data_IF_160552465738
#
_entry.id   IF_160552465738
#
_cell.length_a   1.000
_cell.length_b   1.000
_cell.length_c   1.000
_cell.angle_alpha   90.00
_cell.angle_beta   90.00
_cell.angle_gamma   90.00
#
_symmetry.space_group_name_H-M   'P 1'
#
loop_
_entity.id
_entity.type
_entity.pdbx_description
1 polymer ?
#
# COMPACT_ATOMS: atom_id res chain seq x y z
N UNK A 1 35.66 -23.75 49.33
CA UNK A 1 34.76 -24.83 49.15
C UNK A 1 33.59 -24.65 49.08
N UNK A 2 32.80 -25.72 48.03
CA UNK A 2 31.86 -25.85 47.61
C UNK A 2 30.73 -24.99 48.51
N UNK A 3 29.06 -24.82 47.62
CA UNK A 3 28.56 -25.49 46.71
C UNK A 3 26.91 -24.93 46.84
N UNK A 4 26.36 -24.59 45.34
CA UNK A 4 24.68 -24.74 45.39
C UNK A 4 23.75 -24.13 46.63
N UNK A 5 22.33 -23.99 46.15
CA UNK A 5 21.70 -23.80 45.04
C UNK A 5 20.41 -23.12 45.81
N UNK A 6 19.60 -22.49 44.83
CA UNK A 6 18.18 -22.41 45.09
C UNK A 6 17.66 -21.86 45.88
N UNK A 7 16.24 -20.98 45.86
CA UNK A 7 15.09 -20.53 45.42
C UNK A 7 14.45 -19.29 44.99
N UNK A 8 13.74 -19.28 44.11
CA UNK A 8 12.75 -18.28 43.86
C UNK A 8 11.79 -18.42 45.23
N UNK A 9 10.84 -17.26 44.95
CA UNK A 9 9.86 -17.24 44.96
C UNK A 9 8.56 -15.52 44.46
N UNK A 10 8.46 -16.17 42.92
CA UNK A 10 7.51 -14.91 42.39
C UNK A 10 6.59 -14.16 43.48
N UNK A 11 6.02 -13.00 43.64
CA UNK A 11 4.84 -12.15 43.56
C UNK A 11 5.01 -11.18 44.35
N UNK A 12 4.76 -9.72 42.82
CA UNK A 12 3.50 -8.55 43.36
C UNK A 12 3.40 -8.09 44.59
N UNK A 13 3.40 -6.77 45.38
CA UNK A 13 2.93 -5.47 44.78
C UNK A 13 3.64 -4.38 44.62
N UNK A 14 3.19 -3.68 43.93
CA UNK A 14 4.21 -1.97 44.10
C UNK A 14 2.90 -1.17 44.16
N UNK A 15 3.56 -0.53 45.61
CA UNK A 15 3.23 0.41 45.91
C UNK A 15 4.35 1.00 47.47
N UNK A 16 4.52 2.25 46.92
CA UNK A 16 4.68 3.12 48.40
C UNK A 16 3.56 4.56 48.12
N UNK A 17 2.86 4.46 49.05
CA UNK A 17 2.63 5.88 49.76
C UNK A 17 3.83 7.05 49.47
N UNK A 18 3.41 8.49 49.46
CA UNK A 18 3.72 9.39 50.36
C UNK A 18 2.51 10.12 50.18
N UNK A 19 1.42 10.74 51.41
CA UNK A 19 0.39 11.83 51.88
C UNK A 19 1.50 13.12 51.85
N UNK A 20 0.53 14.15 51.70
CA UNK A 20 0.37 15.15 52.24
C UNK A 20 -0.71 16.05 52.47
N UNK A 21 -0.98 16.44 53.61
CA UNK A 21 -2.15 17.11 54.30
C UNK A 21 -2.38 18.20 53.58
N UNK A 22 -3.57 18.95 53.79
CA UNK A 22 -4.52 20.25 53.85
C UNK A 22 -4.14 21.16 53.70
N UNK A 23 -4.59 22.15 52.74
CA UNK A 23 -5.15 23.17 53.28
C UNK A 23 -5.60 24.54 52.65
N UNK A 24 -7.32 24.84 52.61
CA UNK A 24 -7.26 26.54 52.14
C UNK A 24 -8.45 26.40 51.09
N UNK A 25 -9.80 26.77 51.14
CA UNK A 25 -10.62 27.55 50.19
C UNK A 25 -9.81 28.90 49.61
N UNK A 26 -9.99 29.01 48.21
CA UNK A 26 -10.29 30.11 48.07
C UNK A 26 -10.58 29.98 46.39
N UNK A 27 -12.23 30.32 46.24
CA UNK A 27 -12.97 30.62 45.09
C UNK A 27 -12.15 31.67 44.51
N UNK A 28 -11.96 31.67 43.18
CA UNK A 28 -11.68 32.66 41.70
C UNK A 28 -11.62 31.90 40.82
N UNK A 29 -12.68 32.62 40.02
CA UNK A 29 -12.73 32.20 38.25
C UNK A 29 -11.64 32.79 37.46
N UNK A 30 -11.78 31.72 36.74
CA UNK A 30 -10.69 32.10 35.60
C UNK A 30 -11.39 30.92 34.27
N UNK A 31 -12.28 31.45 34.14
CA UNK A 31 -12.84 31.31 32.62
C UNK A 31 -11.57 31.74 31.42
N UNK A 32 -11.60 30.66 30.73
CA UNK A 32 -10.73 30.98 29.42
C UNK A 32 -9.63 30.84 29.28
N UNK A 33 -8.83 29.85 28.68
CA UNK A 33 -8.35 29.96 27.27
C UNK A 33 -7.18 28.42 27.25
N UNK A 34 -8.31 27.70 27.04
CA UNK A 34 -7.03 26.62 26.46
C UNK A 34 -7.58 26.41 25.35
N UNK A 35 -6.42 27.44 24.36
CA UNK A 35 -5.78 27.12 22.85
C UNK A 35 -5.99 25.68 22.42
N UNK A 36 -6.85 24.94 22.21
CA UNK A 36 -6.85 23.75 21.58
C UNK A 36 -6.31 24.01 20.37
N UNK A 37 -4.89 24.73 20.20
CA UNK A 37 -4.21 24.33 18.97
C UNK A 37 -4.40 22.78 18.52
N UNK A 38 -5.78 22.50 17.74
CA UNK A 38 -5.86 21.33 16.78
C UNK A 38 -4.82 21.79 15.82
N UNK A 39 -3.28 21.67 15.86
CA UNK A 39 -2.28 21.52 15.07
C UNK A 39 -2.94 20.79 13.81
N UNK A 40 -2.94 21.63 12.56
CA UNK A 40 -3.54 20.66 11.69
C UNK A 40 -2.40 19.89 11.30
N UNK A 41 -3.25 18.59 11.13
CA UNK A 41 -1.77 17.01 10.91
C UNK A 41 -2.02 17.56 9.68
N UNK A 42 -0.70 18.42 9.18
CA UNK A 42 -0.20 18.33 7.83
C UNK A 42 0.29 16.85 7.28
N UNK A 43 -1.16 16.09 6.55
CA UNK A 43 -0.75 15.00 6.20
C UNK A 43 0.98 14.70 5.38
N UNK A 44 1.58 13.60 6.04
CA UNK A 44 3.19 13.18 4.87
C UNK A 44 2.40 13.22 3.62
N UNK A 45 3.83 13.84 2.30
CA UNK A 45 3.62 13.44 1.39
C UNK A 45 3.68 11.80 0.92
N UNK A 46 2.72 11.49 0.20
CA UNK A 46 2.77 9.90 -0.40
C UNK A 46 4.22 9.94 -1.11
N UNK A 47 4.95 8.98 -0.80
CA UNK A 47 6.03 8.68 -1.47
C UNK A 47 6.14 8.00 -3.10
N UNK A 48 6.85 9.07 -4.23
CA UNK A 48 6.52 8.96 -5.45
C UNK A 48 6.40 7.25 -5.69
N UNK A 49 5.25 6.67 -6.90
CA UNK A 49 5.25 5.41 -7.05
C UNK A 49 4.35 4.72 -7.92
N UNK A 50 4.31 3.60 -8.41
CA UNK A 50 3.28 3.22 -8.74
C UNK A 50 2.18 1.90 -7.15
N UNK A 51 0.78 2.45 -6.65
CA UNK A 51 0.17 1.64 -6.20
C UNK A 51 -0.93 0.46 -6.40
N UNK A 52 -0.76 -0.42 -6.43
CA UNK A 52 -1.66 -1.23 -6.98
C UNK A 52 -2.75 -2.36 -5.65
N UNK A 53 -3.88 -2.31 -5.94
CA UNK A 53 -4.58 -3.00 -4.74
C UNK A 53 -5.80 -3.43 -5.86
N UNK A 54 -6.43 -4.64 -5.40
CA UNK A 54 -7.79 -4.90 -5.52
C UNK A 54 -8.80 -4.25 -4.91
N UNK A 55 -9.65 -3.14 -5.49
CA UNK A 55 -11.05 -2.90 -5.01
C UNK A 55 -11.35 -3.59 -4.00
N UNK A 56 -11.30 -3.36 -2.41
CA UNK A 56 -11.86 -4.20 -1.53
C UNK A 56 -11.50 -5.76 -1.89
N UNK A 57 -10.30 -5.45 -1.28
CA UNK A 57 -9.69 -7.26 -0.69
C UNK A 57 -10.81 -8.29 -0.04
N UNK A 58 -10.78 -9.18 -0.49
CA UNK A 58 -11.79 -10.81 -0.46
C UNK A 58 -12.51 -10.66 0.89
N UNK A 59 -12.47 -9.78 2.35
CA UNK A 59 -13.02 -9.33 2.90
C UNK A 59 -14.52 -8.87 2.74
N UNK A 60 -14.49 -8.40 1.50
CA UNK A 60 -15.65 -6.98 1.31
C UNK A 60 -16.96 -7.91 0.42
N UNK A 61 -16.45 -9.10 0.03
CA UNK A 61 -17.13 -9.49 -1.47
C UNK A 61 -18.59 -9.27 -1.33
N UNK A 62 -19.58 -8.94 -0.88
CA UNK A 62 -21.22 -8.62 -1.38
C UNK A 62 -21.62 -7.58 -1.31
N UNK A 63 -21.88 -7.17 -2.26
CA UNK A 63 -22.56 -5.78 -2.25
C UNK A 63 -22.38 -4.57 -1.61
N UNK A 64 -21.12 -4.24 -2.01
CA UNK A 64 -20.84 -2.62 -1.71
C UNK A 64 -21.36 -1.36 -2.17
N UNK A 65 -21.70 -0.30 -1.63
CA UNK A 65 -22.29 0.28 -2.45
C UNK A 65 -21.19 1.51 -2.38
N UNK A 66 -21.11 2.97 -3.54
CA UNK A 66 -20.21 3.65 -3.70
C UNK A 66 -19.71 4.58 -3.02
N UNK A 67 -20.23 4.83 -1.64
CA UNK A 67 -20.05 5.40 -0.24
C UNK A 67 -18.53 4.22 0.46
N UNK A 68 -19.13 3.30 0.89
CA UNK A 68 -18.27 2.40 1.18
C UNK A 68 -16.76 2.22 0.34
N UNK A 69 -17.32 1.94 -1.28
CA UNK A 69 -15.97 2.10 -1.70
C UNK A 69 -14.70 3.54 -1.68
N UNK A 70 -15.87 4.51 -1.72
CA UNK A 70 -15.18 6.04 -1.22
C UNK A 70 -14.19 6.19 -0.08
N UNK A 71 -14.85 5.34 1.03
CA UNK A 71 -14.71 5.44 2.49
C UNK A 71 -12.99 4.45 2.07
N UNK A 72 -13.23 3.54 1.71
CA UNK A 72 -11.39 2.32 1.56
C UNK A 72 -10.90 2.86 0.86
N UNK A 73 -11.22 3.61 -0.11
CA UNK A 73 -9.68 4.38 -0.82
C UNK A 73 -9.78 5.59 -0.09
N UNK A 74 -10.57 6.36 0.67
CA UNK A 74 -9.79 7.48 1.87
C UNK A 74 -8.62 6.77 2.39
N UNK A 75 -8.95 4.96 3.12
CA UNK A 75 -8.65 4.75 3.92
C UNK A 75 -6.79 4.10 3.96
N UNK A 76 -7.22 4.19 2.15
CA UNK A 76 -5.90 3.37 1.27
C UNK A 76 -4.09 4.42 1.22
N UNK A 77 -5.46 6.04 1.15
CA UNK A 77 -4.29 7.39 0.71
C UNK A 77 -4.04 7.40 2.21
N UNK A 78 -4.69 7.22 3.20
CA UNK A 78 -4.41 7.73 4.57
C UNK A 78 -3.35 6.61 4.73
N UNK A 79 -3.44 5.74 4.58
CA UNK A 79 -2.28 4.55 4.75
C UNK A 79 -1.00 4.59 4.16
N UNK A 80 -1.28 5.00 2.76
CA UNK A 80 0.39 5.56 2.09
C UNK A 80 0.61 7.04 2.53
N UNK A 81 0.46 7.89 3.66
CA UNK A 81 0.64 9.01 3.86
C UNK A 81 1.22 9.01 5.18
N UNK A 82 1.11 7.60 6.02
CA UNK A 82 1.67 6.88 6.78
C UNK A 82 2.67 6.14 6.49
N UNK A 83 3.30 6.35 5.51
CA UNK A 83 3.94 4.96 4.88
C UNK A 83 3.28 3.77 5.05
N UNK A 84 2.35 3.62 5.59
CA UNK A 84 1.72 1.70 5.55
C UNK A 84 1.60 1.41 3.86
N UNK A 85 2.37 0.52 3.92
CA UNK A 85 2.07 0.00 2.25
C UNK A 85 1.46 -1.24 2.71
N UNK A 86 0.86 -1.91 3.28
CA UNK A 86 -0.07 -3.03 3.62
C UNK A 86 -1.18 -3.27 2.92
N UNK A 87 -1.44 -4.14 2.28
CA UNK A 87 -2.20 -5.11 1.19
C UNK A 87 -1.99 -4.13 -0.41
N UNK A 88 -0.63 -4.03 -0.38
CA UNK A 88 0.04 -3.65 -1.93
C UNK A 88 0.00 -4.49 -2.72
N UNK A 89 -0.58 -4.78 -3.81
CA UNK A 89 -0.25 -6.04 -5.18
C UNK A 89 1.28 -5.63 -5.38
N UNK A 90 2.15 -4.45 -5.15
CA UNK A 90 3.20 -3.88 -6.24
C UNK A 90 3.57 -3.56 -4.89
N UNK A 91 5.31 -3.45 -4.82
CA UNK A 91 6.17 -2.40 -4.32
C UNK A 91 7.43 -1.64 -5.12
N UNK A 92 6.86 -1.04 -5.68
CA UNK A 92 8.32 -0.07 -6.70
C UNK A 92 9.06 -0.60 -7.53
N UNK A 93 9.21 0.30 -8.48
CA UNK A 93 10.53 0.11 -9.85
C UNK A 93 10.59 -1.43 -10.41
N UNK A 94 9.59 -2.30 -10.19
CA UNK A 94 9.51 -3.70 -10.28
C UNK A 94 10.06 -4.57 -9.62
N UNK A 95 8.54 -5.68 -9.39
CA UNK A 95 8.53 -7.13 -8.60
C UNK A 95 7.41 -6.63 -7.89
N UNK A 96 6.45 -7.62 -7.85
CA UNK A 96 5.65 -7.88 -6.61
C UNK A 96 6.57 -8.05 -5.05
N UNK A 97 5.81 -7.32 -4.65
CA UNK A 97 6.39 -7.89 -2.80
C UNK A 97 5.84 -8.71 -2.51
N UNK A 98 4.92 -9.40 -3.57
CA UNK A 98 3.72 -10.74 -3.18
C UNK A 98 3.42 -11.95 -3.75
N UNK A 99 4.04 -12.45 -4.45
CA UNK A 99 4.42 -13.65 -5.03
C UNK A 99 3.19 -12.94 -6.32
N UNK A 100 3.06 -14.49 -7.07
CA UNK A 100 1.32 -14.12 -7.75
C UNK A 100 -0.17 -13.88 -7.08
N UNK A 101 -0.62 -13.30 -7.94
CA UNK A 101 -1.83 -13.71 -6.87
C UNK A 101 -3.37 -14.91 -8.08
N UNK A 102 -3.74 -14.67 -6.70
CA UNK A 102 -5.01 -15.82 -7.44
C UNK A 102 -5.97 -15.11 -8.43
N UNK A 103 -6.74 -15.45 -9.50
CA UNK A 103 -7.55 -14.87 -10.11
C UNK A 103 -8.40 -14.13 -9.09
N UNK A 104 -8.66 -12.68 -9.08
CA UNK A 104 -9.51 -11.97 -8.23
C UNK A 104 -10.39 -11.47 -8.85
N UNK A 105 -11.29 -11.89 -8.23
CA UNK A 105 -12.88 -11.53 -8.63
C UNK A 105 -13.34 -9.85 -7.94
N UNK A 106 -12.34 -9.32 -8.21
CA UNK A 106 -12.22 -7.79 -8.15
C UNK A 106 -11.54 -6.63 -8.96
N UNK A 107 -12.27 -5.41 -8.66
CA UNK A 107 -12.04 -4.12 -9.76
C UNK A 107 -10.42 -3.88 -9.28
N UNK A 108 -9.04 -3.59 -10.46
CA UNK A 108 -7.41 -3.13 -9.74
C UNK A 108 -8.11 -1.39 -9.72
N UNK A 109 -7.56 -0.94 -8.57
CA UNK A 109 -7.08 0.28 -8.23
C UNK A 109 -6.32 0.88 -8.47
N UNK A 110 -5.64 1.59 -9.31
CA UNK A 110 -4.19 1.89 -9.11
C UNK A 110 -4.14 3.47 -8.77
N UNK A 111 -2.61 3.90 -8.06
CA UNK A 111 -2.87 5.30 -7.57
C UNK A 111 -1.14 5.59 -8.10
N UNK A 112 -1.38 6.44 -8.53
CA UNK A 112 0.39 7.20 -8.86
C UNK A 112 0.27 8.35 -8.11
N UNK A 113 1.29 8.30 -7.06
CA UNK A 113 1.76 9.63 -6.79
C UNK A 113 2.80 10.01 -7.52
N UNK A 114 3.21 11.37 -7.74
CA UNK A 114 3.99 12.25 -8.23
C UNK A 114 5.07 12.77 -7.52
N UNK A 115 6.08 13.34 -7.28
CA UNK A 115 6.87 13.51 -7.03
C UNK A 115 6.10 15.21 -7.23
N UNK A 116 5.77 15.66 -8.09
CA UNK A 116 5.59 16.88 -8.31
C UNK A 116 4.23 16.78 -9.24
N UNK A 117 3.71 17.86 -9.29
CA UNK A 117 2.33 17.57 -9.74
C UNK A 117 2.61 17.34 -11.57
N UNK A 118 1.96 16.05 -11.76
CA UNK A 118 2.52 16.05 -13.43
C UNK A 118 1.36 16.88 -14.61
N UNK A 119 2.15 16.95 -15.83
CA UNK A 119 1.52 17.89 -16.55
C UNK A 119 0.39 16.69 -17.33
N UNK A 120 -0.81 17.16 -17.28
CA UNK A 120 -1.23 15.84 -18.23
C UNK A 120 -0.73 15.75 -19.91
N UNK A 121 -0.60 16.61 -19.90
CA UNK A 121 -0.63 16.66 -21.93
C UNK A 121 1.43 15.79 -21.97
N UNK A 122 1.67 15.73 -20.90
CA UNK A 122 3.10 15.35 -20.96
C UNK A 122 3.56 14.06 -20.05
N UNK A 123 2.34 13.41 -19.85
CA UNK A 123 1.99 12.36 -18.98
C UNK A 123 1.88 11.18 -20.09
N UNK A 124 2.66 10.36 -19.92
CA UNK A 124 2.40 8.67 -20.70
C UNK A 124 2.05 8.15 -19.68
N UNK A 125 1.29 7.32 -20.32
CA UNK A 125 0.17 5.79 -20.00
C UNK A 125 0.98 5.15 -20.79
N UNK A 126 1.21 4.13 -20.43
CA UNK A 126 1.54 2.61 -21.34
C UNK A 126 0.87 1.30 -20.30
N UNK A 127 0.17 0.44 -21.33
CA UNK A 127 -0.04 -0.77 -20.91
C UNK A 127 0.55 -2.01 -21.58
N UNK A 128 1.47 -2.58 -21.26
CA UNK A 128 2.41 -3.61 -21.91
C UNK A 128 3.24 -2.98 -22.87
N UNK A 129 4.05 -2.27 -22.78
CA UNK A 129 4.61 -0.91 -23.61
C UNK A 129 4.30 -0.51 -24.87
N UNK A 130 2.73 -0.84 -24.79
CA UNK A 130 1.86 0.34 -25.69
C UNK A 130 1.01 1.37 -25.19
N UNK A 131 1.46 2.54 -25.53
CA UNK A 131 0.72 4.13 -25.28
C UNK A 131 -0.75 3.46 -25.21
N UNK A 132 -1.23 3.99 -23.93
CA UNK A 132 -3.04 3.73 -24.36
C UNK A 132 -3.49 4.88 -23.13
N UNK A 133 -3.96 6.11 -23.82
CA UNK A 133 -4.66 7.33 -23.32
C UNK A 133 -5.78 7.57 -23.26
N UNK A 134 -6.54 5.56 -23.50
CA UNK A 134 -7.85 6.05 -22.86
C UNK A 134 -8.24 5.38 -21.15
N UNK A 135 -7.39 5.11 -20.95
CA UNK A 135 -7.13 4.60 -19.61
C UNK A 135 -7.83 6.50 -18.72
N UNK A 136 -9.09 6.31 -18.33
CA UNK A 136 -9.93 7.23 -17.59
C UNK A 136 -9.00 7.18 -16.25
N UNK A 137 -8.03 8.32 -15.73
CA UNK A 137 -7.70 8.60 -14.58
C UNK A 137 -8.50 9.85 -14.19
N UNK A 138 -8.45 9.55 -12.81
CA UNK A 138 -8.85 11.01 -12.09
C UNK A 138 -7.46 11.57 -11.19
N UNK A 139 -7.85 12.52 -11.11
CA UNK A 139 -7.18 13.60 -10.69
C UNK A 139 -7.73 14.39 -9.27
N UNK A 140 -6.33 13.85 -8.51
CA UNK A 140 -7.12 14.46 -6.79
C UNK A 140 -5.79 14.77 -6.37
N UNK A 141 -6.29 16.41 -5.47
CA UNK A 141 -5.27 17.13 -4.80
C UNK A 141 -5.66 16.42 -3.17
N UNK A 142 -4.78 15.70 -2.33
CA UNK A 142 -4.44 15.89 -1.35
C UNK A 142 -4.44 17.10 -0.34
N UNK A 143 -5.01 17.06 1.11
CA UNK A 143 -4.36 18.21 2.16
C UNK A 143 -2.84 18.68 1.94
N UNK A 144 -2.27 18.48 1.86
CA UNK A 144 -0.83 18.39 1.94
C UNK A 144 -0.08 19.10 0.33
N UNK A 145 -1.68 19.25 -0.35
CA UNK A 145 -0.88 19.98 -1.91
C UNK A 145 -0.55 19.11 -3.25
N UNK A 146 -0.46 17.82 -2.66
CA UNK A 146 -0.07 16.69 -3.23
C UNK A 146 -0.81 16.52 -4.76
N UNK A 147 -0.05 15.96 -5.78
CA UNK A 147 -1.94 15.56 -6.64
C UNK A 147 -0.89 14.29 -6.86
N UNK A 148 -2.31 13.22 -6.94
CA UNK A 148 -1.85 11.81 -7.15
C UNK A 148 -3.08 11.64 -8.24
N UNK A 149 -3.05 10.67 -8.73
CA UNK A 149 -4.02 9.79 -10.09
C UNK A 149 -4.30 9.02 -9.97
N UNK A 150 -5.44 8.55 -10.09
CA UNK A 150 -6.50 7.14 -9.77
C UNK A 150 -6.85 6.75 -10.59
N UNK A 151 -6.49 5.31 -10.91
CA UNK A 151 -6.85 4.80 -12.27
C UNK A 151 -8.03 3.89 -11.30
N UNK A 152 -9.73 3.43 -11.68
CA UNK A 152 -10.43 2.41 -11.60
C UNK A 152 -10.55 1.51 -12.60
N UNK A 153 -9.67 0.40 -12.53
CA UNK A 153 -9.90 -0.06 -13.72
C UNK A 153 -11.09 -1.97 -13.78
N UNK A 154 -11.59 -1.45 -14.27
CA UNK A 154 -12.90 -2.88 -14.00
C UNK A 154 -12.00 -3.98 -14.48
N UNK A 155 -12.93 -5.13 -13.73
CA UNK A 155 -11.97 -6.52 -13.72
C UNK A 155 -12.27 -6.77 -15.60
N UNK A 156 -13.40 -6.54 -16.06
CA UNK A 156 -13.86 -6.80 -17.42
C UNK A 156 -12.84 -5.96 -19.12
N UNK A 157 -12.43 -4.88 -18.28
CA UNK A 157 -11.73 -4.02 -18.88
C UNK A 157 -10.02 -4.49 -18.65
N UNK A 158 -9.38 -5.04 -17.81
CA UNK A 158 -8.12 -5.14 -17.61
C UNK A 158 -7.88 -6.54 -18.23
N UNK A 159 -9.10 -7.42 -17.95
CA UNK A 159 -8.68 -8.83 -18.43
C UNK A 159 -8.14 -8.64 -19.93
N UNK A 160 -8.84 -8.02 -20.49
CA UNK A 160 -8.14 -7.69 -22.11
C UNK A 160 -6.65 -7.55 -22.18
N UNK A 161 -6.22 -6.77 -21.16
CA UNK A 161 -4.49 -6.72 -21.51
C UNK A 161 -3.80 -7.70 -20.44
N UNK A 162 -3.96 -8.70 -20.21
CA UNK A 162 -3.55 -9.68 -19.76
C UNK A 162 -2.57 -10.84 -20.91
N UNK A 163 -1.61 -10.70 -20.58
CA UNK A 163 -0.74 -11.25 -21.81
C UNK A 163 0.52 -12.39 -21.30
N UNK A 164 0.94 -13.41 -21.72
CA UNK A 164 1.73 -14.77 -21.22
C UNK A 164 2.97 -13.71 -21.34
N UNK A 165 3.51 -14.59 -19.77
CA UNK A 165 4.60 -13.81 -19.18
C UNK A 165 5.94 -13.87 -20.32
N UNK A 166 7.00 -13.38 -20.20
CA UNK A 166 8.06 -13.89 -21.09
C UNK A 166 9.12 -14.14 -20.23
N UNK A 167 10.30 -14.35 -20.52
CA UNK A 167 11.58 -14.78 -20.09
C UNK A 167 12.21 -13.21 -18.87
N UNK A 168 12.24 -12.29 -19.98
CA UNK A 168 12.29 -10.77 -19.73
C UNK A 168 11.88 -10.50 -18.30
N UNK A 169 10.40 -10.90 -18.17
CA UNK A 169 9.53 -10.46 -16.93
C UNK A 169 9.95 -10.93 -15.68
N UNK A 170 10.33 -12.29 -15.70
CA UNK A 170 10.71 -13.10 -14.61
C UNK A 170 11.29 -12.14 -13.61
N UNK A 171 12.55 -11.50 -14.26
CA UNK A 171 13.71 -10.46 -13.75
C UNK A 171 12.98 -9.46 -12.98
N UNK A 172 12.00 -9.02 -13.72
CA UNK A 172 11.08 -7.73 -13.20
C UNK A 172 9.91 -8.06 -12.32
N UNK A 173 9.80 -9.45 -11.98
CA UNK A 173 8.38 -9.99 -11.34
C UNK A 173 9.11 -10.29 -9.88
N UNK A 174 10.27 -10.51 -9.78
CA UNK A 174 10.89 -11.40 -8.31
C UNK A 174 12.18 -10.87 -8.04
N UNK A 175 12.22 -10.78 -6.61
CA UNK A 175 13.62 -10.07 -6.58
C UNK A 175 14.40 -11.22 -6.39
N UNK A 176 16.17 -10.52 -7.07
CA UNK A 176 17.13 -11.55 -6.74
C UNK A 176 17.23 -12.60 -6.05
N UNK A 177 16.83 -12.53 -4.88
CA UNK A 177 16.85 -13.18 -3.60
C UNK A 177 15.39 -14.22 -3.67
N UNK A 178 14.16 -13.58 -3.97
CA UNK A 178 13.82 -14.70 -4.43
C UNK A 178 13.83 -15.42 -4.73
N UNK A 179 14.31 -15.35 -6.93
CA UNK A 179 14.44 -15.84 -7.92
C UNK A 179 15.58 -16.83 -7.42
N UNK A 180 16.96 -16.40 -6.61
CA UNK A 180 17.23 -17.67 -6.11
C UNK A 180 17.17 -18.43 -5.04
N UNK A 181 15.92 -18.06 -4.18
CA UNK A 181 15.61 -19.25 -3.40
C UNK A 181 14.71 -19.81 -4.42
N UNK A 182 14.30 -19.74 -5.36
CA UNK A 182 13.22 -20.28 -6.24
C UNK A 182 13.77 -21.50 -7.26
N UNK A 183 14.94 -21.30 -7.53
CA UNK A 183 16.45 -22.44 -8.07
C UNK A 183 17.05 -23.17 -7.10
N UNK A 184 17.24 -22.86 -5.84
CA UNK A 184 17.70 -23.46 -5.10
C UNK A 184 16.73 -24.71 -3.95
N UNK A 185 15.83 -24.17 -4.19
CA UNK A 185 14.35 -25.13 -3.86
C UNK A 185 14.02 -26.40 -4.48
N UNK A 186 14.30 -26.47 -5.98
CA UNK A 186 13.85 -27.26 -6.65
C UNK A 186 12.58 -27.72 -6.33
N UNK A 187 11.85 -27.31 -5.89
CA UNK A 187 10.34 -27.53 -5.21
C UNK A 187 8.93 -26.40 -6.23
N UNK A 188 9.73 -25.61 -6.73
CA UNK A 188 8.65 -24.90 -7.91
C UNK A 188 9.53 -24.75 -9.07
N UNK A 189 8.80 -25.72 -10.10
CA UNK A 189 9.69 -25.79 -11.61
C UNK A 189 9.40 -24.57 -12.21
N UNK A 190 10.20 -23.67 -13.60
CA UNK A 190 10.28 -22.36 -13.72
C UNK A 190 9.12 -22.51 -14.43
N UNK A 191 8.44 -23.67 -14.92
CA UNK A 191 6.53 -23.66 -15.16
C UNK A 191 5.93 -23.15 -13.94
N UNK A 192 5.90 -23.05 -12.77
CA UNK A 192 4.89 -22.05 -11.87
C UNK A 192 5.37 -20.16 -12.36
N UNK A 193 6.57 -20.38 -12.02
CA UNK A 193 6.92 -18.89 -12.19
C UNK A 193 6.52 -17.98 -13.30
N UNK A 194 6.22 -19.12 -14.52
CA UNK A 194 5.80 -18.60 -16.07
C UNK A 194 4.14 -18.96 -16.23
N UNK A 195 3.34 -19.34 -15.26
CA UNK A 195 1.72 -19.68 -14.73
C UNK A 195 1.54 -19.04 -14.73
N UNK A 196 0.37 -18.58 -15.13
CA UNK A 196 -0.16 -16.77 -15.34
C UNK A 196 -0.10 -16.15 -16.42
N UNK A 197 -0.71 -14.72 -16.27
CA UNK A 197 -0.71 -13.79 -17.13
C UNK A 197 -0.15 -12.68 -16.17
N UNK A 198 0.10 -11.41 -16.97
CA UNK A 198 1.01 -10.57 -16.45
C UNK A 198 -0.08 -9.24 -17.27
N UNK A 199 -0.03 -8.14 -16.27
CA UNK A 199 0.31 -6.38 -16.81
C UNK A 199 1.43 -6.25 -17.09
N UNK A 200 2.24 -5.35 -17.21
CA UNK A 200 2.84 -4.20 -17.23
C UNK A 200 1.85 -2.73 -17.10
N UNK A 201 2.07 -2.27 -16.13
CA UNK A 201 1.88 -0.63 -16.03
C UNK A 201 2.69 0.23 -15.91
N UNK A 202 2.90 1.08 -16.96
CA UNK A 202 4.47 2.26 -16.62
C UNK A 202 3.51 3.99 -16.86
N UNK A 203 3.97 4.30 -16.12
CA UNK A 203 3.98 6.10 -16.34
C UNK A 203 4.70 6.44 -16.42
N UNK A 204 4.51 7.87 -17.10
CA UNK A 204 6.06 8.32 -17.33
C UNK A 204 5.33 9.87 -17.60
N UNK A 205 5.80 10.98 -16.76
CA UNK A 205 5.86 12.39 -16.79
C UNK A 205 7.26 12.82 -17.12
N UNK A 206 7.38 14.55 -16.82
CA UNK A 206 8.99 14.96 -17.12
C UNK A 206 9.82 14.42 -16.05
N UNK A 207 9.29 14.29 -14.54
CA UNK A 207 10.22 14.08 -14.09
C UNK A 207 10.55 12.32 -13.22
N UNK A 208 9.04 11.79 -13.17
CA UNK A 208 9.04 10.76 -12.67
C UNK A 208 9.22 9.54 -13.73
N UNK A 209 8.95 7.99 -13.18
CA UNK A 209 9.07 7.05 -14.42
C UNK A 209 8.78 5.98 -13.10
N UNK A 210 7.24 5.58 -13.95
CA UNK A 210 6.97 3.88 -12.47
C UNK A 210 6.56 3.10 -13.69
N UNK A 211 7.16 2.21 -12.96
CA UNK A 211 6.51 0.48 -13.39
C UNK A 211 5.92 -0.45 -12.77
N UNK A 212 4.66 -1.05 -12.65
CA UNK A 212 4.36 -1.55 -11.96
C UNK A 212 4.08 -2.87 -12.74
N UNK A 213 4.80 -4.50 -12.43
CA UNK A 213 4.29 -5.60 -12.79
C UNK A 213 3.32 -6.39 -11.70
N UNK A 214 2.24 -6.42 -12.66
CA UNK A 214 1.05 -7.27 -11.72
C UNK A 214 0.91 -8.64 -12.34
N UNK A 215 0.65 -9.71 -11.61
CA UNK A 215 0.94 -11.64 -11.91
C UNK A 215 -0.49 -11.95 -11.22
N UNK A 216 -1.33 -12.51 -12.50
CA UNK A 216 -2.13 -13.39 -11.87
C UNK A 216 -2.13 -14.96 -12.23
N UNK A 217 -2.55 -15.89 -11.59
CA UNK A 217 -2.57 -17.25 -11.61
C UNK A 217 -3.79 -17.63 -11.73
N UNK A 218 -4.15 -18.06 -12.91
CA UNK A 218 -5.63 -19.31 -12.74
C UNK A 218 -5.23 -20.58 -11.98
N UNK A 219 -6.19 -20.71 -10.92
CA UNK A 219 -6.16 -21.85 -10.55
C UNK A 219 -7.19 -22.83 -12.13
N UNK A 220 -6.66 -24.16 -12.56
CA UNK A 220 -7.34 -25.00 -13.23
C UNK A 220 -8.28 -25.72 -12.68
#
# INVERSE_FOLDING_TARGET
MHKLLLLMPLLLACNPFIRNEEASDSKQDSLAHTDTLTAEVVSEPIKPGLYLYYLMDDHFANNIDEADQKLWLEGKIEQLQKGDFSGELTRNSGGSSIGAHEDPFADLVVIAAFSANPDPDSTHVMVNEVENPSLNWQNRQLANGQVIWILRWPKESYYKYLRQIKDQDIIRLYSPEKLQSYQSSGKDSEHNLKSGQIINLKIRSEQDTFSAYWHIVFKN
#
